data_IF_619834020586
#
_entry.id   IF_619834020586
#
_cell.length_a   1.000
_cell.length_b   1.000
_cell.length_c   1.000
_cell.angle_alpha   90.00
_cell.angle_beta   90.00
_cell.angle_gamma   90.00
#
_symmetry.space_group_name_H-M   'P 1'
#
loop_
_entity.id
_entity.type
_entity.pdbx_description
1 polymer ?
#
# COMPACT_ATOMS: atom_id res chain seq x y z
N UNK A 1 -22.67 39.03 -6.75
CA UNK A 1 -21.40 39.33 -5.68
C UNK A 1 -21.28 38.21 -4.86
N UNK A 2 -22.69 37.69 -4.19
CA UNK A 2 -22.10 37.13 -2.98
C UNK A 2 -23.13 35.44 -3.22
N UNK A 3 -23.60 35.01 -4.58
CA UNK A 3 -23.86 33.79 -5.37
C UNK A 3 -22.23 33.12 -5.74
N UNK A 4 -21.64 33.74 -6.36
CA UNK A 4 -20.41 34.19 -6.92
C UNK A 4 -19.90 33.16 -6.09
N UNK A 5 -19.31 33.95 -4.81
CA UNK A 5 -18.92 33.41 -3.70
C UNK A 5 -19.27 31.80 -3.02
N UNK A 6 -20.77 31.97 -2.78
CA UNK A 6 -21.64 30.68 -2.25
C UNK A 6 -20.88 28.81 -3.28
N UNK A 7 -21.20 29.28 -4.22
CA UNK A 7 -21.11 28.32 -5.79
C UNK A 7 -19.51 28.08 -5.43
N UNK A 8 -18.46 29.12 -5.64
CA UNK A 8 -17.13 28.77 -5.21
C UNK A 8 -16.23 27.75 -4.03
N UNK A 9 -16.83 28.16 -2.60
CA UNK A 9 -16.81 27.30 -2.01
C UNK A 9 -17.56 26.19 -1.54
N UNK A 10 -19.07 25.87 -2.41
CA UNK A 10 -19.55 24.75 -2.10
C UNK A 10 -18.39 23.70 -3.10
N UNK A 11 -18.22 23.72 -4.25
CA UNK A 11 -17.24 23.31 -5.29
C UNK A 11 -15.85 22.52 -4.37
N UNK A 12 -15.37 23.89 -3.40
CA UNK A 12 -14.04 24.25 -2.95
C UNK A 12 -14.48 22.63 -1.99
N UNK A 13 -15.13 22.80 -1.30
CA UNK A 13 -15.44 21.79 -0.57
C UNK A 13 -15.99 20.18 -0.81
N UNK A 14 -16.38 20.12 -1.90
CA UNK A 14 -16.39 18.82 -2.79
C UNK A 14 -15.31 18.45 -3.41
N UNK A 15 -14.46 19.11 -4.10
CA UNK A 15 -12.95 18.60 -4.09
C UNK A 15 -12.24 18.42 -3.06
N UNK A 16 -12.53 19.03 -2.38
CA UNK A 16 -11.57 18.54 -0.48
C UNK A 16 -11.47 16.80 0.09
N UNK A 17 -12.46 16.11 -0.85
CA UNK A 17 -11.61 14.47 -0.73
C UNK A 17 -10.70 14.40 -0.55
N UNK A 18 -9.16 14.64 0.35
CA UNK A 18 -8.00 13.95 0.46
C UNK A 18 -8.56 12.68 0.51
N UNK A 19 -7.78 11.74 -0.48
CA UNK A 19 -7.43 9.79 -0.20
C UNK A 19 -7.45 9.73 1.19
N UNK A 20 -8.79 9.66 1.90
CA UNK A 20 -9.16 9.47 2.46
C UNK A 20 -8.37 8.48 3.67
N UNK A 21 -7.96 8.34 4.82
CA UNK A 21 -7.09 7.49 5.44
C UNK A 21 -8.72 6.21 5.24
N UNK A 22 -8.20 5.41 4.53
CA UNK A 22 -9.90 4.54 4.55
C UNK A 22 -9.87 3.60 5.97
N UNK A 23 -11.16 3.74 6.43
CA UNK A 23 -11.00 2.64 7.28
C UNK A 23 -11.81 1.48 6.87
N UNK A 24 -10.49 0.55 7.74
CA UNK A 24 -10.26 -0.96 7.43
C UNK A 24 -9.19 -1.22 5.99
N UNK A 25 -8.76 -2.14 6.39
CA UNK A 25 -7.76 -2.85 5.35
C UNK A 25 -8.34 -3.71 4.24
N UNK A 26 -7.92 -3.17 2.84
CA UNK A 26 -8.31 -3.60 1.77
C UNK A 26 -7.13 -3.71 0.97
N UNK A 27 -7.72 -4.35 -0.44
CA UNK A 27 -7.15 -4.31 -1.71
C UNK A 27 -7.05 -2.99 -2.17
N UNK A 28 -5.55 -2.35 -2.51
CA UNK A 28 -5.56 -1.07 -3.36
C UNK A 28 -4.54 -1.60 -4.60
N UNK A 29 -5.09 -0.55 -5.86
CA UNK A 29 -4.12 -1.15 -7.01
C UNK A 29 -2.93 0.39 -6.63
N UNK A 30 -1.79 0.00 -7.18
CA UNK A 30 -0.66 0.64 -7.51
C UNK A 30 -0.01 0.37 -8.58
N UNK A 31 1.31 0.89 -9.18
CA UNK A 31 2.16 0.36 -9.82
C UNK A 31 3.34 0.48 -9.69
N UNK A 32 4.00 -0.27 -9.49
CA UNK A 32 5.51 -1.20 -8.83
C UNK A 32 6.15 -0.91 -9.78
N UNK A 33 7.64 -0.58 -9.38
CA UNK A 33 8.99 -1.14 -10.36
C UNK A 33 9.69 -2.24 -10.44
N UNK A 34 9.72 -3.25 -11.57
CA UNK A 34 10.18 -4.53 -11.30
C UNK A 34 11.58 -4.32 -12.60
N UNK A 35 12.32 -4.97 -11.83
CA UNK A 35 13.64 -5.11 -12.75
C UNK A 35 14.12 -6.13 -13.29
N UNK A 36 14.82 -6.36 -14.14
CA UNK A 36 15.18 -7.69 -14.74
C UNK A 36 16.31 -7.73 -16.11
N UNK A 37 17.72 -7.91 -15.84
CA UNK A 37 18.64 -8.00 -17.18
C UNK A 37 18.85 -6.68 -17.09
N UNK A 38 18.91 -5.88 -16.09
CA UNK A 38 18.88 -4.62 -15.66
C UNK A 38 18.46 -3.48 -16.36
N UNK A 39 17.19 -3.81 -17.27
CA UNK A 39 15.78 -3.25 -17.14
C UNK A 39 14.81 -2.79 -16.19
N UNK A 40 14.38 -1.92 -16.34
CA UNK A 40 13.09 -1.44 -15.44
C UNK A 40 11.78 -1.13 -16.11
N UNK A 41 10.66 -1.89 -15.71
CA UNK A 41 9.21 -1.55 -15.78
C UNK A 41 8.24 -1.39 -14.88
N UNK A 42 7.44 -0.55 -14.99
CA UNK A 42 5.99 -0.30 -14.61
C UNK A 42 5.17 -1.15 -14.86
N UNK A 43 4.82 -2.17 -13.31
CA UNK A 43 3.59 -3.20 -13.73
C UNK A 43 2.63 -2.64 -12.67
N UNK A 44 1.41 -2.64 -13.38
CA UNK A 44 0.38 -2.84 -12.13
C UNK A 44 -0.38 -3.66 -11.27
N UNK A 45 -0.37 -3.49 -9.91
CA UNK A 45 -0.38 -4.92 -8.65
C UNK A 45 -1.67 -4.19 -7.78
N UNK A 46 -1.91 -5.14 -6.99
CA UNK A 46 -2.57 -5.05 -5.53
C UNK A 46 -2.19 -5.18 -5.06
N UNK A 47 -1.88 -4.42 -3.96
CA UNK A 47 -1.02 -4.82 -2.56
C UNK A 47 -2.43 -4.61 -1.10
N UNK A 48 -2.35 -4.90 0.25
CA UNK A 48 -3.05 -4.51 1.28
C UNK A 48 -2.47 -3.44 1.62
N UNK A 49 -3.23 -2.28 1.81
CA UNK A 49 -3.79 -1.08 3.06
C UNK A 49 -4.44 -0.29 3.41
N UNK A 50 -4.22 -0.20 4.25
CA UNK A 50 -5.64 0.53 5.62
C UNK A 50 -5.19 0.60 6.83
N UNK A 51 -6.30 0.70 7.91
CA UNK A 51 -5.97 0.67 9.37
C UNK A 51 -6.45 -0.47 9.89
N UNK A 52 -5.68 -1.00 10.75
CA UNK A 52 -6.14 -2.08 11.72
C UNK A 52 -6.51 -1.85 13.10
N UNK A 53 -7.77 -2.07 13.93
CA UNK A 53 -8.02 -1.78 15.15
C UNK A 53 -7.11 -2.20 15.89
N UNK A 54 -6.18 -1.79 17.07
CA UNK A 54 -5.16 -1.68 18.03
C UNK A 54 -5.69 -0.91 19.40
N UNK A 55 -4.96 -1.85 20.21
CA UNK A 55 -5.23 -1.71 21.76
C UNK A 55 -4.12 -2.03 22.41
N UNK A 56 -3.70 -1.21 23.35
CA UNK A 56 -2.67 -1.32 24.47
C UNK A 56 -3.45 -1.50 25.75
N UNK A 57 -2.55 -2.19 26.60
CA UNK A 57 -2.64 -2.37 27.73
C UNK A 57 -2.54 -0.83 28.70
N UNK A 58 -3.59 -1.00 29.52
CA UNK A 58 -3.63 0.07 30.35
C UNK A 58 -3.02 -0.12 31.58
N UNK A 59 -2.65 -1.41 31.74
CA UNK A 59 -1.65 -1.85 32.90
C UNK A 59 -0.57 -2.94 32.48
N UNK A 60 0.84 -2.63 32.75
CA UNK A 60 2.21 -3.43 32.02
C UNK A 60 2.30 -4.41 33.00
N UNK A 61 2.07 -5.67 32.52
CA UNK A 61 2.43 -6.86 32.84
C UNK A 61 3.58 -7.70 31.89
N UNK A 62 4.52 -7.83 32.59
CA UNK A 62 6.01 -8.31 32.06
C UNK A 62 5.65 -9.36 30.72
N UNK A 63 4.19 -10.47 31.09
CA UNK A 63 4.18 -11.35 30.39
C UNK A 63 3.08 -11.72 29.52
N UNK A 64 2.34 -10.18 29.79
CA UNK A 64 0.99 -9.70 28.39
C UNK A 64 1.46 -9.09 27.78
N UNK A 65 2.16 -9.76 26.63
CA UNK A 65 2.31 -9.47 25.28
C UNK A 65 1.02 -9.40 24.69
N UNK A 66 0.29 -7.83 24.04
CA UNK A 66 -0.80 -8.22 22.80
C UNK A 66 -0.01 -8.08 21.64
N UNK A 67 -0.81 -9.15 21.31
CA UNK A 67 -0.26 -9.14 19.72
C UNK A 67 -1.14 -8.16 18.96
N UNK A 68 -0.28 -7.56 18.37
CA UNK A 68 -0.87 -6.52 17.49
C UNK A 68 -1.12 -7.22 16.04
N UNK A 69 -2.15 -6.63 15.40
CA UNK A 69 -2.66 -7.07 13.72
C UNK A 69 -1.86 -5.94 12.78
N UNK A 70 -1.60 -6.50 11.93
CA UNK A 70 -1.01 -5.55 10.69
C UNK A 70 -2.16 -6.27 9.52
N UNK A 71 -2.82 -4.83 8.30
CA UNK A 71 -3.06 -4.88 7.31
C UNK A 71 -2.49 -5.67 6.70
N UNK A 72 -2.44 -6.72 5.94
CA UNK A 72 -2.36 -8.17 5.12
C UNK A 72 -3.21 -9.00 4.62
N UNK A 73 -2.77 -9.99 3.74
CA UNK A 73 -3.49 -11.05 3.62
C UNK A 73 -3.08 -11.86 2.63
N UNK A 74 -4.01 -12.59 1.58
CA UNK A 74 -3.50 -13.85 0.59
C UNK A 74 -2.90 -13.43 -0.40
N UNK A 75 -1.74 -13.62 -1.09
CA UNK A 75 -0.42 -13.38 -2.24
C UNK A 75 -0.93 -13.99 -3.33
N UNK A 76 -0.79 -14.14 -4.31
CA UNK A 76 -0.41 -15.01 -5.46
C UNK A 76 0.75 -14.18 -6.04
N UNK A 77 1.73 -15.12 -6.78
CA UNK A 77 2.72 -14.34 -7.69
C UNK A 77 2.59 -14.17 -8.87
N UNK A 78 2.32 -13.48 -10.12
CA UNK A 78 2.23 -13.36 -11.55
C UNK A 78 3.75 -13.26 -12.14
N UNK A 79 3.80 -13.50 -13.06
CA UNK A 79 4.90 -13.24 -14.45
C UNK A 79 4.88 -12.01 -15.09
N UNK A 80 5.25 -11.34 -15.43
CA UNK A 80 5.38 -10.18 -16.69
C UNK A 80 6.94 -10.23 -17.37
N UNK A 81 7.07 -10.25 -18.50
CA UNK A 81 8.13 -9.77 -19.51
C UNK A 81 8.38 -8.43 -19.68
N UNK A 82 9.35 -8.44 -19.79
CA UNK A 82 10.17 -6.64 -20.26
C UNK A 82 10.98 -7.40 -21.54
N UNK A 83 10.76 -6.00 -22.48
CA UNK A 83 10.75 -6.22 -24.09
C UNK A 83 12.76 -6.03 -23.82
N UNK A 84 13.01 -7.52 -24.78
CA UNK A 84 14.16 -7.54 -25.11
C UNK A 84 15.16 -8.24 -23.59
N UNK A 85 14.13 -8.58 -22.58
CA UNK A 85 15.29 -9.34 -21.66
C UNK A 85 13.86 -11.07 -21.55
N UNK A 86 14.74 -12.41 -21.63
CA UNK A 86 14.42 -13.64 -22.34
C UNK A 86 14.18 -14.29 -20.67
N UNK A 87 14.37 -13.21 -19.82
CA UNK A 87 13.73 -13.88 -17.86
C UNK A 87 12.66 -13.34 -17.51
N UNK A 88 11.62 -13.58 -17.55
CA UNK A 88 10.41 -13.50 -16.63
C UNK A 88 10.77 -12.81 -15.50
N UNK A 89 9.89 -11.80 -14.80
CA UNK A 89 9.89 -11.41 -13.68
C UNK A 89 9.08 -11.28 -12.77
N UNK A 90 9.16 -12.21 -11.62
CA UNK A 90 7.61 -12.32 -11.09
C UNK A 90 7.43 -11.35 -9.60
N UNK A 91 6.10 -11.27 -9.70
CA UNK A 91 5.72 -9.79 -8.92
C UNK A 91 4.72 -10.30 -7.90
N UNK A 92 4.25 -9.88 -6.84
CA UNK A 92 3.17 -10.53 -5.46
C UNK A 92 2.03 -9.28 -5.98
N UNK A 93 0.95 -10.08 -5.78
CA UNK A 93 -0.51 -9.49 -6.35
C UNK A 93 -1.32 -10.19 -5.00
N UNK A 94 -1.34 -9.13 -4.11
CA UNK A 94 -2.91 -9.33 -3.22
C UNK A 94 -4.62 -9.43 -3.49
N UNK A 95 -4.85 -10.61 -2.97
CA UNK A 95 -6.10 -11.34 -3.64
C UNK A 95 -7.02 -10.81 -2.60
N UNK A 96 -6.70 -10.58 -1.93
CA UNK A 96 -7.47 -10.31 -0.52
C UNK A 96 -6.39 -9.71 0.91
N UNK A 97 -7.28 -8.35 1.43
CA UNK A 97 -6.60 -8.30 2.56
C UNK A 97 -7.60 -8.06 3.99
N UNK A 98 -7.25 -8.31 5.25
CA UNK A 98 -7.59 -8.54 6.46
C UNK A 98 -6.66 -7.83 7.26
N UNK A 99 -7.10 -7.56 8.87
CA UNK A 99 -6.34 -7.40 9.66
C UNK A 99 -5.80 -8.58 10.50
N UNK A 100 -5.23 -9.35 10.78
CA UNK A 100 -3.98 -10.26 10.86
C UNK A 100 -2.74 -10.01 11.60
N UNK A 101 -1.89 -10.97 12.29
CA UNK A 101 -0.88 -11.31 12.83
C UNK A 101 -0.03 -11.30 11.56
N UNK A 102 1.41 -10.52 12.10
CA UNK A 102 2.57 -10.50 10.94
C UNK A 102 2.86 -12.11 11.18
N UNK A 103 3.79 -12.17 9.74
CA UNK A 103 3.96 -13.75 9.82
C UNK A 103 4.86 -13.42 9.18
N UNK A 104 6.37 -13.40 10.10
CA UNK A 104 7.49 -13.50 10.04
C UNK A 104 8.53 -14.37 9.17
N UNK A 105 8.04 -15.46 8.66
CA UNK A 105 7.72 -16.41 7.53
C UNK A 105 8.34 -15.56 6.48
N UNK A 106 7.10 -14.70 5.74
CA UNK A 106 6.65 -14.56 4.65
C UNK A 106 6.73 -12.82 4.66
N UNK A 107 6.66 -12.18 5.25
CA UNK A 107 6.73 -10.23 5.51
C UNK A 107 7.47 -10.26 7.01
N UNK A 108 8.40 -8.72 6.57
CA UNK A 108 8.81 -8.30 6.81
C UNK A 108 8.35 -7.37 8.36
N UNK A 109 8.31 -8.29 9.70
CA UNK A 109 7.62 -7.46 10.28
C UNK A 109 8.26 -6.36 11.67
N UNK A 110 8.47 -5.70 10.29
CA UNK A 110 9.06 -4.31 11.02
C UNK A 110 8.10 -3.27 10.47
N UNK A 111 8.95 -1.78 11.07
CA UNK A 111 7.72 -0.56 10.75
C UNK A 111 8.26 -0.15 9.56
N UNK A 112 7.48 -0.10 8.52
CA UNK A 112 8.11 0.33 7.24
C UNK A 112 9.08 1.42 7.16
N UNK A 113 10.03 1.29 6.69
CA UNK A 113 10.63 2.82 6.14
C UNK A 113 10.91 3.13 5.14
N UNK A 114 10.78 2.49 3.76
CA UNK A 114 10.63 2.87 2.73
C UNK A 114 9.76 3.96 1.72
N UNK A 115 10.42 4.39 0.86
CA UNK A 115 9.08 5.16 0.22
C UNK A 115 8.30 4.00 -0.50
N UNK A 116 7.16 3.89 -0.83
CA UNK A 116 6.20 3.10 -1.53
C UNK A 116 6.85 2.92 -2.85
N UNK A 117 7.12 1.61 -3.75
CA UNK A 117 7.94 1.55 -4.90
C UNK A 117 7.40 2.10 -5.92
N UNK A 118 6.32 3.26 -5.76
CA UNK A 118 5.27 3.47 -6.99
C UNK A 118 6.39 4.27 -7.85
N UNK A 119 6.16 3.63 -9.14
CA UNK A 119 6.58 4.00 -10.40
C UNK A 119 6.42 5.87 -10.83
N UNK A 120 5.41 6.65 -9.72
CA UNK A 120 5.30 7.87 -9.84
C UNK A 120 6.71 8.94 -9.59
N UNK A 121 7.89 8.15 -8.73
CA UNK A 121 9.40 8.69 -8.14
C UNK A 121 10.39 8.50 -8.89
N UNK A 122 9.72 8.03 -10.44
CA UNK A 122 10.70 7.42 -10.98
C UNK A 122 11.20 8.69 -12.48
N UNK A 123 10.46 9.64 -11.84
CA UNK A 123 10.67 10.87 -12.90
C UNK A 123 11.34 12.21 -11.83
N UNK A 124 12.68 12.11 -11.54
CA UNK A 124 13.48 13.19 -11.28
C UNK A 124 14.84 12.74 -10.62
N UNK A 125 15.64 12.21 -11.69
CA UNK A 125 17.14 11.98 -11.88
C UNK A 125 17.45 11.95 -13.46
N UNK A 126 16.89 13.17 -14.29
CA UNK A 126 18.61 13.41 -15.16
C UNK A 126 18.38 15.42 -14.95
#
# INVERSE_FOLDING_TARGET
MQLVVMVTVVLGLLAGARRGCGFGCHPTNLSISVTSCGLTKCVNTTICEGQCYQKDLNYIRPILRVQQEICNGDWSDEVTYIEGCPVGVTYPVARNCRCTLCNPVNTECERFRGAALSCSHFIDHY
#
